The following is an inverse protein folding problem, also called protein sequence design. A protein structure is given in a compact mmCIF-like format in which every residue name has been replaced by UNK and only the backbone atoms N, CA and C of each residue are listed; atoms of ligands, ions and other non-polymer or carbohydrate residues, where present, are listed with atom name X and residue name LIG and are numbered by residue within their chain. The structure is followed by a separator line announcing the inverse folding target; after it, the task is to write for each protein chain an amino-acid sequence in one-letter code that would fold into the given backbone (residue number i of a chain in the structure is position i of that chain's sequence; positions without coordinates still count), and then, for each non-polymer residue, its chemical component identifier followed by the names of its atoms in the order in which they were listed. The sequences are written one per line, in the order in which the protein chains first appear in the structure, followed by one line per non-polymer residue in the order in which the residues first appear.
data_IF_440091281467
#
_entry.id   IF_440091281467
#
_cell.length_a   1.000
_cell.length_b   1.000
_cell.length_c   1.000
_cell.angle_alpha   90.00
_cell.angle_beta   90.00
_cell.angle_gamma   90.00
#
_symmetry.space_group_name_H-M   'P 1'
#
loop_
_entity.id
_entity.type
_entity.pdbx_description
1 polymer ?
#
# COMPACT_ATOMS: atom_id res chain seq x y z
N UNK A 1 -16.77 -13.41 -15.59
CA UNK A 1 -16.42 -12.18 -15.23
C UNK A 1 -14.67 -12.26 -15.34
N UNK A 2 -14.19 -11.37 -16.07
CA UNK A 2 -12.55 -11.68 -16.41
C UNK A 2 -12.17 -11.22 -15.21
N UNK A 3 -11.21 -11.77 -14.31
CA UNK A 3 -10.26 -11.78 -13.14
C UNK A 3 -9.28 -10.80 -13.76
N UNK A 4 -9.14 -9.18 -13.18
CA UNK A 4 -7.80 -8.37 -13.90
C UNK A 4 -6.60 -9.20 -13.17
N UNK A 5 -5.31 -8.65 -14.07
CA UNK A 5 -4.24 -9.21 -14.02
C UNK A 5 -3.68 -8.65 -12.75
N UNK A 6 -2.12 -9.08 -12.44
CA UNK A 6 -1.62 -8.19 -11.29
C UNK A 6 -1.06 -6.94 -12.07
N UNK A 7 -0.51 -7.20 -13.08
CA UNK A 7 -0.18 -5.93 -14.05
C UNK A 7 -1.32 -4.82 -13.94
N UNK A 8 -2.43 -5.29 -14.30
CA UNK A 8 -3.83 -4.04 -14.46
C UNK A 8 -3.53 -3.65 -13.14
N UNK A 9 -3.93 -4.57 -11.89
CA UNK A 9 -4.05 -4.00 -10.99
C UNK A 9 -2.73 -3.02 -10.35
N UNK A 10 -1.81 -3.41 -10.20
CA UNK A 10 -0.34 -2.41 -10.50
C UNK A 10 -0.67 -1.20 -10.98
N UNK A 11 -1.13 -1.54 -12.04
CA UNK A 11 -1.35 -0.23 -13.26
C UNK A 11 -2.06 0.65 -12.76
N UNK A 12 -3.28 0.19 -12.00
CA UNK A 12 -4.32 1.03 -11.50
C UNK A 12 -3.81 1.58 -9.87
N UNK A 13 -2.99 0.96 -9.43
CA UNK A 13 -2.52 1.50 -8.06
C UNK A 13 -1.33 2.89 -8.00
N UNK A 14 -0.40 3.04 -9.24
CA UNK A 14 0.14 3.31 -9.24
C UNK A 14 0.03 4.85 -9.85
N UNK A 15 -0.64 4.43 -11.01
CA UNK A 15 -2.51 6.00 -11.55
C UNK A 15 -3.03 6.41 -10.31
N UNK A 16 -3.27 5.70 -9.09
CA UNK A 16 -4.19 6.46 -8.14
C UNK A 16 -3.00 7.17 -7.47
N UNK A 17 -1.63 6.27 -6.86
CA UNK A 17 -0.82 7.56 -6.01
C UNK A 17 -0.61 8.34 -6.64
N UNK A 18 -0.27 8.66 -8.23
CA UNK A 18 -0.14 10.20 -8.86
C UNK A 18 -0.82 11.02 -9.18
N UNK A 19 -2.59 10.64 -9.28
CA UNK A 19 -3.13 11.30 -9.85
C UNK A 19 -4.35 11.75 -8.95
N UNK A 20 -4.63 10.54 -7.62
CA UNK A 20 -5.88 10.74 -7.00
C UNK A 20 -5.49 11.61 -5.91
N UNK A 21 -6.76 12.97 -5.54
CA UNK A 21 -6.88 13.73 -4.67
C UNK A 21 -7.69 13.92 -3.86
N UNK A 22 -8.62 12.11 -3.37
CA UNK A 22 -9.23 11.80 -2.23
C UNK A 22 -8.06 10.84 -1.56
N UNK A 23 -7.37 11.60 -0.88
CA UNK A 23 -5.88 11.11 -0.17
C UNK A 23 -6.54 9.74 1.05
N UNK A 24 -7.61 10.09 1.68
CA UNK A 24 -8.34 9.13 2.53
C UNK A 24 -8.77 7.79 1.89
N UNK A 25 -9.58 7.90 0.37
CA UNK A 25 -10.05 6.96 -0.16
C UNK A 25 -8.74 6.33 -0.87
N UNK A 26 -7.70 6.87 -1.22
CA UNK A 26 -6.45 6.24 -1.39
C UNK A 26 -5.84 5.29 -0.54
N UNK A 27 -5.83 5.84 0.20
CA UNK A 27 -5.22 5.34 1.88
C UNK A 27 -6.04 3.86 1.92
N UNK A 28 -7.16 4.20 2.26
CA UNK A 28 -8.23 2.78 1.98
C UNK A 28 -7.96 1.89 0.97
N UNK A 29 -8.05 2.08 0.31
CA UNK A 29 -7.78 1.27 -0.62
C UNK A 29 -6.49 0.65 -0.87
N UNK A 30 -5.13 1.02 -0.51
CA UNK A 30 -4.17 0.35 -0.19
C UNK A 30 -4.40 -0.67 0.53
N UNK A 31 -5.18 -0.14 2.34
CA UNK A 31 -5.40 -0.61 3.31
C UNK A 31 -6.41 -2.72 2.81
N UNK A 32 -7.32 -2.02 2.44
CA UNK A 32 -8.22 -3.08 1.66
C UNK A 32 -7.30 -4.06 0.96
N UNK A 33 -6.12 -3.50 0.21
CA UNK A 33 -5.47 -4.35 -0.95
C UNK A 33 -4.46 -5.27 -0.34
N UNK A 34 -3.96 -4.63 1.28
CA UNK A 34 -3.03 -5.37 2.18
C UNK A 34 -4.06 -6.63 2.48
N UNK A 35 -5.02 -6.91 2.52
CA UNK A 35 -5.80 -8.16 2.54
C UNK A 35 -5.87 -9.27 1.64
N UNK A 36 -5.50 -8.47 0.60
CA UNK A 36 -5.27 -9.77 -0.94
C UNK A 36 -3.95 -10.87 -0.08
N UNK A 37 -4.16 -12.16 -1.09
CA UNK A 37 -3.12 -13.14 -1.18
C UNK A 37 -2.17 -13.09 -2.20
N UNK A 38 -2.10 -11.99 -3.28
CA UNK A 38 -1.50 -11.75 -4.27
C UNK A 38 -0.46 -10.95 -3.72
N UNK A 39 0.73 -11.83 -3.01
CA UNK A 39 2.08 -10.49 -2.70
C UNK A 39 2.28 -9.37 -3.86
N UNK A 40 2.09 -9.81 -5.05
CA UNK A 40 2.58 -8.85 -5.93
C UNK A 40 1.34 -7.19 -5.72
N UNK A 41 0.07 -7.99 -5.43
CA UNK A 41 -0.62 -6.58 -5.63
C UNK A 41 0.02 -5.82 -3.76
N UNK A 42 -0.04 -6.74 -2.52
CA UNK A 42 0.33 -6.07 -1.66
C UNK A 42 1.57 -5.32 -1.42
N UNK A 43 2.67 -5.78 -2.23
CA UNK A 43 3.92 -5.05 -2.56
C UNK A 43 3.72 -3.72 -3.28
N UNK A 44 2.72 -3.84 -4.33
CA UNK A 44 2.51 -2.21 -4.85
C UNK A 44 1.60 -1.60 -4.30
N UNK A 45 1.12 -1.79 -3.26
CA UNK A 45 0.01 -1.21 -2.54
C UNK A 45 1.08 -0.78 -1.48
N UNK A 46 1.70 -1.21 -0.91
CA UNK A 46 2.68 -0.94 0.22
C UNK A 46 3.67 0.75 -0.17
N UNK A 47 4.07 0.38 -1.56
CA UNK A 47 4.69 1.25 -1.93
C UNK A 47 4.07 2.34 -2.48
N UNK A 48 3.13 1.78 -3.02
CA UNK A 48 1.85 3.44 -3.91
C UNK A 48 1.57 3.75 -2.05
N UNK A 49 1.35 3.38 -1.29
CA UNK A 49 0.66 4.34 0.50
C UNK A 49 2.11 5.41 1.02
N UNK A 50 3.60 4.60 0.52
CA UNK A 50 4.01 5.83 1.29
C UNK A 50 4.00 6.88 0.10
N UNK A 51 3.84 6.93 -0.83
CA UNK A 51 3.87 7.90 -1.95
C UNK A 51 2.66 9.05 -1.59
N UNK A 52 1.48 8.63 -0.68
CA UNK A 52 0.62 9.16 -0.20
C UNK A 52 0.94 10.23 1.12
N UNK A 53 0.08 11.66 0.81
CA UNK A 53 0.45 12.67 2.01
C UNK A 53 -0.22 12.59 3.01
N UNK A 54 -0.59 12.59 4.02
CA UNK A 54 -1.82 12.99 5.05
C UNK A 54 -2.84 11.97 5.60
N UNK A 55 -1.24 10.86 5.52
CA UNK A 55 -2.10 9.26 6.18
C UNK A 55 -2.13 9.24 7.73
N UNK A 56 -3.51 8.81 8.03
CA UNK A 56 -4.16 8.37 9.11
C UNK A 56 -2.87 7.35 9.86
N UNK A 57 -2.18 7.39 10.36
CA UNK A 57 -0.97 6.73 11.20
C UNK A 57 -1.38 6.17 12.12
N UNK A 58 -2.43 5.57 12.53
CA UNK A 58 -3.17 5.00 13.92
C UNK A 58 -3.77 3.59 12.99
N UNK A 59 -4.24 3.94 11.48
CA UNK A 59 -5.32 3.00 11.03
C UNK A 59 -3.87 1.92 9.93
N UNK A 60 -2.57 2.50 9.54
CA UNK A 60 -1.78 2.66 8.65
C UNK A 60 -0.52 1.57 9.22
N UNK A 61 -0.26 1.96 10.52
CA UNK A 61 0.86 1.36 11.33
C UNK A 61 0.65 -0.27 11.52
N UNK A 62 -0.19 -0.44 12.33
CA UNK A 62 -0.73 -1.85 12.61
C UNK A 62 -1.48 -2.84 11.43
N UNK A 63 -1.97 -2.22 10.12
CA UNK A 63 -1.73 -2.83 8.62
C UNK A 63 -0.12 -2.97 8.09
N UNK A 64 0.68 -2.09 8.04
CA UNK A 64 1.82 -2.95 7.78
C UNK A 64 2.24 -3.65 8.57
N UNK A 65 2.74 -3.95 10.05
CA UNK A 65 2.63 -4.62 11.12
C UNK A 65 1.97 -5.95 10.63
N UNK A 66 0.53 -6.10 9.77
CA UNK A 66 0.22 -7.18 9.52
C UNK A 66 0.69 -8.20 8.28
N UNK A 67 0.73 -6.55 7.41
CA UNK A 67 1.76 -7.40 6.03
C UNK A 67 2.86 -7.90 6.30
N UNK A 68 3.66 -7.28 6.90
CA UNK A 68 5.17 -8.41 7.63
C UNK A 68 4.96 -9.08 8.19
N UNK A 69 4.01 -9.67 8.58
CA UNK A 69 3.98 -11.16 9.22
C UNK A 69 3.57 -11.98 8.24
N UNK A 70 2.34 -10.87 7.27
CA UNK A 70 2.29 -12.57 6.46
C UNK A 70 2.64 -12.70 5.24
N UNK A 71 3.93 -11.63 4.66
CA UNK A 71 4.90 -11.82 3.66
C UNK A 71 6.25 -10.76 4.37
N UNK A 72 7.03 -12.35 4.82
CA UNK A 72 8.37 -12.00 5.65
C UNK A 72 9.35 -11.54 4.33
N UNK A 73 9.34 -11.50 2.63
CA UNK A 73 9.97 -11.30 1.86
C UNK A 73 9.72 -9.84 1.81
N UNK A 74 8.22 -9.53 2.13
CA UNK A 74 7.99 -7.95 2.32
C UNK A 74 8.55 -6.77 3.55
N UNK A 75 8.91 -7.83 4.02
CA UNK A 75 10.06 -7.17 5.63
C UNK A 75 10.65 -5.70 5.28
N UNK A 76 11.34 -5.94 4.50
CA UNK A 76 12.29 -4.59 3.90
C UNK A 76 11.19 -3.58 3.35
N UNK A 77 10.65 -3.68 2.45
CA UNK A 77 9.84 -2.88 1.86
C UNK A 77 8.67 -2.17 3.13
N UNK A 78 8.03 -3.24 3.94
CA UNK A 78 7.76 -2.38 4.85
C UNK A 78 8.42 -1.42 6.10
N UNK A 79 9.38 -1.81 6.11
CA UNK A 79 10.51 -0.98 6.57
C UNK A 79 10.84 -0.04 6.00
N UNK A 80 11.43 0.09 5.12
CA UNK A 80 11.52 1.52 3.91
C UNK A 80 10.46 2.55 4.04
N UNK A 81 9.40 1.35 3.84
CA UNK A 81 8.07 2.46 3.72
C UNK A 81 7.95 3.39 4.61
N UNK A 82 7.93 2.35 6.37
CA UNK A 82 7.81 3.16 7.30
C UNK A 82 8.54 4.40 7.54
N UNK A 83 10.07 3.80 6.71
CA UNK A 83 10.94 5.07 7.71
C UNK A 83 10.87 6.10 6.59
N UNK A 84 10.39 6.27 5.22
CA UNK A 84 9.38 7.13 4.77
C UNK A 84 8.51 8.01 4.68
N UNK A 85 7.87 7.63 5.78
CA UNK A 85 6.58 7.69 6.36
C UNK A 85 7.05 9.21 7.37
N UNK A 86 8.04 8.28 8.06
CA UNK A 86 8.36 8.81 9.52
C UNK A 86 9.42 10.58 9.36
N UNK A 87 9.65 10.67 7.53
CA UNK A 87 10.67 11.38 7.08
C UNK A 87 9.71 12.61 6.74
N UNK A 88 8.36 12.59 6.33
CA UNK A 88 7.75 13.20 5.92
C UNK A 88 6.70 13.68 6.53
N UNK A 89 6.96 13.71 7.99
CA UNK A 89 5.57 13.37 8.94
C UNK A 89 6.26 14.83 9.70
#
# INVERSE_FOLDING_TARGET
MTHKTDAQVVAALVAMGFNERDRRWAQNTCLVLFESERETIVASAVTVLAQLDELEIDAVLPALRRVSRRFPSLQRTVADTLAEMAHAA
#
